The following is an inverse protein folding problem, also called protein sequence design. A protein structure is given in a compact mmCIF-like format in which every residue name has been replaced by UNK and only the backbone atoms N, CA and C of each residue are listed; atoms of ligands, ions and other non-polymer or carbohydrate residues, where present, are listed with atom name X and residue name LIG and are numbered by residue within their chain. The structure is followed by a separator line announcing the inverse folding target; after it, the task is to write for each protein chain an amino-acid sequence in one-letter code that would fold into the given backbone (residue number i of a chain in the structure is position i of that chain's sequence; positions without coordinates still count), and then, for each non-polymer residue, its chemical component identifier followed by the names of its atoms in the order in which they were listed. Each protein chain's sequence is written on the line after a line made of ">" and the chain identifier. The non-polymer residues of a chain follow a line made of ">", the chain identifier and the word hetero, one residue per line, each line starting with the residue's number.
data_IF_871299380005
#
_entry.id   IF_871299380005
#
_cell.length_a   1.000
_cell.length_b   1.000
_cell.length_c   1.000
_cell.angle_alpha   90.00
_cell.angle_beta   90.00
_cell.angle_gamma   90.00
#
_symmetry.space_group_name_H-M   'P 1'
#
loop_
_entity.id
_entity.type
_entity.pdbx_description
1 polymer ?
#
# COMPACT_ATOMS: atom_id res chain seq x y z
N UNK A 1 -6.37 16.75 12.55
CA UNK A 1 -5.94 15.43 12.49
C UNK A 1 -5.94 14.43 11.37
N UNK A 2 -4.88 13.96 11.26
CA UNK A 2 -4.83 13.20 9.61
C UNK A 2 -4.45 12.09 9.84
N UNK A 3 -4.57 10.91 8.88
CA UNK A 3 -4.50 9.40 9.01
C UNK A 3 -2.90 9.40 8.02
N UNK A 4 -1.71 8.90 8.61
CA UNK A 4 -0.38 9.55 7.95
C UNK A 4 0.06 8.57 8.24
N UNK A 5 0.69 7.16 9.36
CA UNK A 5 0.57 6.24 9.60
C UNK A 5 0.45 5.17 9.62
N UNK A 6 0.68 3.89 9.17
CA UNK A 6 0.67 2.70 9.18
C UNK A 6 1.92 1.98 9.61
N UNK A 7 1.79 0.53 10.97
CA UNK A 7 2.75 -0.20 11.75
C UNK A 7 1.55 -1.62 11.09
N UNK A 8 1.95 -2.21 10.52
CA UNK A 8 1.82 -3.94 10.02
C UNK A 8 2.66 -4.07 10.65
N UNK A 9 2.62 -5.72 11.89
CA UNK A 9 3.15 -6.23 12.02
C UNK A 9 3.24 -7.72 11.49
N UNK A 10 4.66 -7.99 10.92
CA UNK A 10 5.03 -8.97 10.12
C UNK A 10 6.02 -9.81 10.64
N UNK A 11 6.26 -11.23 9.81
CA UNK A 11 6.90 -12.38 10.51
C UNK A 11 8.20 -12.16 10.01
N UNK A 12 8.58 -11.80 8.90
CA UNK A 12 9.65 -12.04 8.35
C UNK A 12 10.08 -10.63 8.38
N UNK A 13 11.63 -9.91 8.68
CA UNK A 13 11.98 -8.15 8.68
C UNK A 13 12.66 -8.79 6.87
N UNK A 14 13.42 -9.02 6.85
CA UNK A 14 14.05 -8.99 5.26
C UNK A 14 13.29 -9.32 4.04
N UNK A 15 12.19 -10.37 4.39
CA UNK A 15 10.96 -10.47 2.79
C UNK A 15 10.46 -9.24 2.95
N UNK A 16 9.59 -8.87 4.18
CA UNK A 16 8.67 -7.71 4.12
C UNK A 16 9.13 -5.90 4.26
N UNK A 17 10.89 -5.89 4.17
CA UNK A 17 11.54 -4.84 3.95
C UNK A 17 12.12 -4.61 1.99
N UNK A 18 11.95 -5.97 1.79
CA UNK A 18 12.24 -6.40 0.14
C UNK A 18 10.93 -5.83 -0.19
N UNK A 19 9.78 -6.39 0.35
CA UNK A 19 8.21 -6.20 -0.42
C UNK A 19 8.08 -4.14 -0.72
N UNK A 20 8.33 -3.63 0.38
CA UNK A 20 7.72 -2.53 0.69
C UNK A 20 9.50 -1.41 -0.21
N UNK A 21 10.21 -1.97 0.00
CA UNK A 21 11.34 -1.22 -1.03
C UNK A 21 11.02 -1.74 -2.29
N UNK A 22 10.83 -2.81 -2.67
CA UNK A 22 9.83 -3.02 -4.51
C UNK A 22 9.15 -1.96 -4.93
N UNK A 23 8.12 -2.02 -3.82
CA UNK A 23 7.11 -1.56 -4.08
C UNK A 23 7.33 0.28 -4.68
N UNK A 24 8.63 0.73 -4.15
CA UNK A 24 8.73 2.28 -3.87
C UNK A 24 8.90 2.53 -2.71
N UNK A 25 8.89 2.04 -2.06
CA UNK A 25 8.31 3.37 -0.41
C UNK A 25 10.28 3.66 0.03
N UNK A 26 10.47 4.71 0.33
CA UNK A 26 11.74 5.16 0.73
C UNK A 26 11.85 4.53 2.62
N UNK A 27 12.97 3.95 2.43
CA UNK A 27 13.34 3.67 3.83
C UNK A 27 14.22 4.88 4.60
N UNK A 28 13.43 5.27 5.98
CA UNK A 28 13.64 6.29 6.98
C UNK A 28 14.60 5.73 8.07
N UNK A 29 13.84 4.80 8.42
CA UNK A 29 14.09 3.65 9.55
C UNK A 29 14.67 2.50 9.39
N UNK A 30 15.58 1.62 9.89
CA UNK A 30 16.19 0.45 9.63
C UNK A 30 16.73 -0.50 10.40
N UNK A 31 16.24 -1.27 11.28
CA UNK A 31 16.63 -1.83 12.17
C UNK A 31 16.53 -3.36 12.39
N UNK A 32 17.10 -3.98 11.80
CA UNK A 32 17.07 -5.30 11.97
C UNK A 32 17.66 -5.91 13.11
N UNK A 33 16.60 -6.84 13.09
CA UNK A 33 15.45 -7.62 12.82
C UNK A 33 14.41 -6.89 13.28
N UNK A 34 13.90 -6.17 13.19
CA UNK A 34 12.96 -5.77 14.51
C UNK A 34 11.92 -5.20 13.94
N UNK A 35 12.67 -3.85 12.98
CA UNK A 35 11.66 -2.57 12.77
C UNK A 35 12.00 -2.03 11.70
N UNK A 36 11.39 -1.48 10.73
CA UNK A 36 11.69 -0.44 9.75
C UNK A 36 10.60 0.67 9.74
N UNK A 37 10.58 1.42 8.68
CA UNK A 37 10.12 2.17 8.82
C UNK A 37 10.10 2.81 6.90
N UNK A 38 8.90 3.34 6.65
CA UNK A 38 9.26 4.18 5.04
C UNK A 38 8.22 5.35 5.02
N UNK A 39 8.63 5.86 4.17
CA UNK A 39 8.10 7.16 3.52
C UNK A 39 7.10 6.79 2.05
N UNK A 40 6.01 7.53 1.99
CA UNK A 40 5.52 6.94 0.62
C UNK A 40 6.81 8.43 -0.66
N UNK A 41 7.00 8.13 -1.86
CA UNK A 41 8.12 8.71 -2.13
C UNK A 41 7.66 10.09 -2.80
N UNK A 42 6.51 10.32 -3.26
CA UNK A 42 5.66 11.74 -3.49
C UNK A 42 4.85 12.62 -2.11
N UNK A 43 5.19 11.79 -1.23
CA UNK A 43 4.44 12.70 0.37
C UNK A 43 5.27 12.44 1.71
N UNK A 44 4.33 12.75 2.52
CA UNK A 44 5.06 12.29 3.76
C UNK A 44 4.30 11.41 4.48
N UNK A 45 3.72 10.57 4.21
CA UNK A 45 2.68 9.65 4.81
C UNK A 45 4.01 8.62 4.46
N UNK A 46 3.65 7.70 5.78
CA UNK A 46 4.84 6.71 6.31
C UNK A 46 4.30 5.31 6.98
N UNK A 47 5.03 4.41 6.26
CA UNK A 47 4.36 3.09 6.61
C UNK A 47 5.69 2.36 7.51
N UNK A 48 5.15 1.71 8.78
CA UNK A 48 6.17 0.77 8.90
C UNK A 48 5.81 -0.51 9.45
N UNK A 49 7.21 -1.71 9.65
CA UNK A 49 6.59 -2.79 9.48
C UNK A 49 7.65 -3.35 11.28
N UNK A 50 6.80 -4.28 12.21
CA UNK A 50 7.23 -4.50 13.64
C UNK A 50 7.09 -5.59 13.01
N UNK A 51 8.85 -6.78 13.40
CA UNK A 51 8.63 -8.04 14.39
C UNK A 51 8.14 -8.38 15.55
N UNK A 52 7.00 -8.44 16.00
CA UNK A 52 6.74 -8.97 17.63
C UNK A 52 6.51 -10.19 17.88
N UNK A 53 7.52 -11.15 17.18
CA UNK A 53 7.13 -12.36 17.41
C UNK A 53 5.64 -13.16 18.10
N UNK A 54 4.82 -12.51 17.20
CA UNK A 54 3.52 -12.98 17.07
C UNK A 54 2.94 -13.91 15.75
N UNK A 55 2.41 -14.65 16.21
CA UNK A 55 2.36 -16.03 14.83
C UNK A 55 1.82 -14.65 13.29
N UNK A 56 1.82 -15.04 12.06
CA UNK A 56 1.24 -15.09 10.96
C UNK A 56 -0.55 -14.54 11.15
N UNK A 57 -0.39 -13.17 11.09
CA UNK A 57 -1.78 -12.98 10.67
C UNK A 57 -2.24 -11.56 10.41
N UNK A 58 -2.97 -11.18 8.88
CA UNK A 58 -3.34 -10.41 8.06
C UNK A 58 -4.19 -9.55 8.55
N UNK A 59 -3.64 -8.38 8.41
CA UNK A 59 -4.96 -7.23 8.92
C UNK A 59 -5.87 -7.23 7.90
N UNK A 60 -7.44 -6.97 8.62
CA UNK A 60 -8.79 -6.89 7.81
C UNK A 60 -8.23 -5.46 6.93
N UNK A 61 -7.49 -4.70 7.20
CA UNK A 61 -7.20 -3.55 6.56
C UNK A 61 -7.20 -3.41 4.88
N UNK A 62 -7.48 -2.62 4.11
CA UNK A 62 -6.79 -2.50 2.80
C UNK A 62 -6.36 -1.60 2.52
N UNK A 63 -4.72 -1.38 2.09
CA UNK A 63 -3.98 -0.14 2.28
C UNK A 63 -4.08 0.23 0.45
N UNK A 64 -4.46 1.66 0.45
CA UNK A 64 -4.09 1.96 -1.06
C UNK A 64 -3.33 2.86 -1.10
N UNK A 65 -2.55 2.42 -2.04
CA UNK A 65 -1.53 3.80 -2.32
C UNK A 65 -2.31 4.54 -3.70
N UNK A 66 -2.06 5.61 -3.93
CA UNK A 66 -2.44 6.54 -4.84
C UNK A 66 -1.26 6.32 -6.14
N UNK A 67 -1.57 6.08 -7.14
CA UNK A 67 -0.66 5.91 -8.50
C UNK A 67 -1.17 7.20 -9.65
N UNK A 68 -0.01 7.99 -9.75
CA UNK A 68 -0.72 8.83 -10.62
C UNK A 68 -1.15 8.06 -12.32
N UNK A 69 -0.01 7.16 -12.33
CA UNK A 69 0.09 6.34 -13.35
C UNK A 69 -0.37 4.81 -13.52
N UNK A 70 -1.02 4.55 -13.18
CA UNK A 70 -1.32 3.09 -12.58
C UNK A 70 -0.64 1.95 -13.60
N UNK A 71 -1.23 1.93 -14.56
CA UNK A 71 -0.94 1.25 -15.08
C UNK A 71 0.96 0.85 -15.86
N UNK A 72 0.94 1.79 -15.46
CA UNK A 72 2.54 1.66 -15.59
C UNK A 72 3.33 1.71 -14.41
N UNK A 73 2.44 1.77 -13.37
CA UNK A 73 2.75 1.49 -12.27
C UNK A 73 3.19 0.39 -11.80
N UNK A 74 2.55 -0.51 -12.02
CA UNK A 74 1.87 -1.89 -11.93
C UNK A 74 3.03 -2.51 -13.03
N UNK A 75 2.89 -2.27 -14.09
CA UNK A 75 4.17 -2.96 -15.37
C UNK A 75 5.37 -2.88 -14.66
N UNK A 76 5.60 -1.48 -13.93
CA UNK A 76 6.97 -2.11 -13.28
C UNK A 76 7.45 -2.68 -11.82
N UNK A 77 6.44 -2.55 -11.51
CA UNK A 77 6.76 -3.58 -10.27
C UNK A 77 6.50 -5.13 -10.73
N UNK A 78 6.19 -5.19 -11.73
CA UNK A 78 5.90 -6.70 -12.36
C UNK A 78 6.95 -6.96 -12.94
N UNK A 79 7.92 -6.28 -13.21
CA UNK A 79 9.40 -6.05 -14.39
C UNK A 79 9.71 -6.72 -12.50
N UNK A 80 9.69 -5.97 -11.66
CA UNK A 80 10.67 -6.30 -10.28
C UNK A 80 10.33 -7.60 -9.34
N UNK A 81 9.55 -8.15 -10.28
CA UNK A 81 8.90 -9.64 -9.18
C UNK A 81 7.76 -9.46 -8.41
N UNK A 82 7.02 -8.51 -8.57
CA UNK A 82 6.08 -8.17 -7.46
C UNK A 82 5.07 -9.17 -8.29
N UNK A 83 3.64 -10.09 -7.79
CA UNK A 83 3.19 -10.51 -8.34
C UNK A 83 1.68 -9.77 -7.66
N UNK A 84 0.79 -9.86 -9.03
CA UNK A 84 -0.65 -9.24 -8.21
C UNK A 84 -1.58 -9.83 -8.66
N UNK A 85 -2.75 -10.04 -7.36
CA UNK A 85 -4.03 -10.82 -7.38
C UNK A 85 -4.84 -10.49 -8.54
N UNK A 86 -4.64 -8.82 -9.21
CA UNK A 86 -5.61 -8.67 -10.28
C UNK A 86 -4.91 -7.26 -10.19
N UNK A 87 -5.11 -7.28 -11.62
CA UNK A 87 -4.53 -6.02 -13.01
C UNK A 87 -5.31 -5.52 -12.49
N UNK A 88 -4.65 -4.03 -12.87
CA UNK A 88 -5.58 -2.48 -12.77
C UNK A 88 -7.06 -2.82 -13.53
N UNK A 89 -7.86 -2.25 -12.89
CA UNK A 89 -9.30 -2.84 -13.37
C UNK A 89 -10.63 -1.54 -12.98
N UNK A 90 -11.28 -0.96 -14.06
CA UNK A 90 -12.19 -0.22 -13.24
C UNK A 90 -12.96 -0.81 -12.52
N UNK A 91 -13.29 -0.59 -11.42
CA UNK A 91 -14.22 -0.53 -10.62
C UNK A 91 -15.81 0.26 -10.27
N UNK A 92 -16.82 -0.66 -10.38
CA UNK A 92 -18.23 -0.10 -10.37
C UNK A 92 -18.53 1.20 -9.31
N UNK A 93 -17.18 1.59 -8.56
CA UNK A 93 -17.27 2.82 -7.53
C UNK A 93 -16.17 3.49 -8.39
N UNK A 94 -16.03 3.85 -9.48
CA UNK A 94 -15.01 4.35 -10.37
C UNK A 94 -13.99 4.84 -10.14
N UNK A 95 -13.06 3.62 -9.29
CA UNK A 95 -11.65 3.72 -8.83
C UNK A 95 -10.93 2.85 -10.04
N UNK A 96 -9.94 3.26 -10.10
CA UNK A 96 -9.22 1.76 -11.74
C UNK A 96 -8.07 1.27 -10.05
N UNK A 97 -8.13 0.10 -9.86
CA UNK A 97 -7.71 -0.54 -9.09
C UNK A 97 -6.37 -2.22 -9.29
N UNK A 98 -6.08 -2.15 -9.13
CA UNK A 98 -5.06 -2.98 -8.81
C UNK A 98 -4.24 -4.04 -7.08
N UNK A 99 -4.35 -4.83 -7.39
CA UNK A 99 -4.29 -5.65 -5.84
C UNK A 99 -3.04 -6.47 -5.74
N UNK A 100 -2.17 -6.78 -4.64
CA UNK A 100 -1.14 -7.75 -3.94
C UNK A 100 -1.50 -7.96 -2.83
N UNK A 101 -0.78 -8.89 -2.77
CA UNK A 101 -0.46 -8.97 -0.82
C UNK A 101 0.96 -9.24 -0.70
N UNK A 102 1.63 -8.54 0.50
CA UNK A 102 2.73 -8.57 1.07
C UNK A 102 2.67 -9.88 1.65
N UNK A 103 4.43 -10.16 2.17
CA UNK A 103 4.90 -11.96 2.39
C UNK A 103 3.85 -12.19 3.59
N UNK A 104 3.15 -11.31 4.17
CA UNK A 104 2.35 -11.82 5.49
C UNK A 104 0.74 -11.63 4.72
N UNK A 105 0.47 -11.66 3.87
CA UNK A 105 -1.03 -11.38 3.34
C UNK A 105 -1.79 -9.88 3.42
N UNK A 106 -1.02 -8.97 4.20
CA UNK A 106 -1.41 -7.86 3.96
C UNK A 106 -2.05 -7.12 2.80
N UNK A 107 -3.54 -6.73 2.78
CA UNK A 107 -4.06 -6.79 1.41
C UNK A 107 -3.51 -4.95 1.40
N UNK A 108 -2.93 -5.10 -0.02
CA UNK A 108 -2.39 -3.65 -0.78
C UNK A 108 -3.29 -3.57 -2.18
N UNK A 109 -3.65 -2.42 -1.92
CA UNK A 109 -3.70 -2.35 -3.44
C UNK A 109 -3.57 -0.91 -4.16
N UNK A 110 -3.22 -0.80 -5.25
CA UNK A 110 -2.69 0.43 -6.00
C UNK A 110 -4.12 0.84 -6.69
N UNK A 111 -4.11 2.59 -6.77
CA UNK A 111 -5.46 2.67 -7.15
C UNK A 111 -5.11 4.90 -8.05
N UNK A 112 -6.16 4.36 -8.99
CA UNK A 112 -6.24 5.94 -9.43
C UNK A 112 -7.72 5.85 -9.02
N UNK A 113 -8.03 7.08 -8.64
CA UNK A 113 -9.76 7.83 -8.96
C UNK A 113 -9.93 9.48 -9.17
N UNK A 114 -8.71 9.97 -9.10
CA UNK A 114 -9.17 11.31 -9.69
C UNK A 114 -9.86 11.68 -8.53
N UNK A 115 -10.84 12.49 -9.03
CA UNK A 115 -11.91 13.89 -8.35
C UNK A 115 -12.56 12.27 -7.18
N UNK A 116 -12.77 11.60 -7.99
CA UNK A 116 -13.94 10.19 -7.21
C UNK A 116 -13.40 9.83 -6.35
N UNK A 117 -12.38 9.84 -5.21
CA UNK A 117 -12.16 9.66 -4.12
C UNK A 117 -12.90 10.89 -2.70
N UNK A 118 -12.77 12.01 -3.73
CA UNK A 118 -13.43 13.17 -2.55
C UNK A 118 -14.69 13.75 -3.22
N UNK A 119 -15.07 13.53 -4.36
CA UNK A 119 -16.09 13.78 -5.00
C UNK A 119 -16.50 12.87 -6.11
N UNK A 120 -16.97 11.87 -5.32
CA UNK A 120 -18.26 10.94 -6.58
C UNK A 120 -19.43 11.52 -6.54
N UNK A 121 -20.01 10.91 -7.64
CA UNK A 121 -21.67 11.68 -8.12
C UNK A 121 -22.21 11.26 -7.09
N UNK A 122 -21.96 10.09 -6.28
CA UNK A 122 -23.06 9.84 -5.25
C UNK A 122 -22.31 10.60 -3.70
N UNK A 123 -21.67 11.61 -3.65
CA UNK A 123 -21.51 12.26 -2.45
C UNK A 123 -22.29 13.03 -1.24
N UNK A 124 -22.26 12.84 -0.20
CA UNK A 124 -23.34 13.27 0.73
C UNK A 124 -23.34 14.74 0.37
N UNK A 125 -24.54 15.19 0.29
CA UNK A 125 -25.05 16.55 0.15
C UNK A 125 -24.61 17.82 1.39
N UNK A 126 -24.50 17.35 2.65
CA UNK A 126 -23.77 18.57 3.22
C UNK A 126 -22.12 18.43 3.53
N UNK A 127 -21.33 17.31 2.69
CA UNK A 127 -19.92 16.81 2.76
C UNK A 127 -19.27 18.32 1.97
N UNK A 128 -18.28 18.91 2.85
CA UNK A 128 -17.67 19.96 2.72
C UNK A 128 -15.77 19.61 2.03
#
# INVERSE_FOLDING_TARGET
>A
MRLNHVTLIVTNFERSTAFYGALGLVPIVHEPPRYARFRCPDSDETLSVEVTGEPPAATRAQLFFECLDLDRTVALLKDKGLVFEQDPTDMSYLWREARLKDPDGHDIRLYFAADNRLNPPWKVKSAR
#
